data_IF_951037473324
#
_entry.id   IF_951037473324
#
_cell.length_a   1.000
_cell.length_b   1.000
_cell.length_c   1.000
_cell.angle_alpha   90.00
_cell.angle_beta   90.00
_cell.angle_gamma   90.00
#
_symmetry.space_group_name_H-M   'P 1'
#
loop_
_entity.id
_entity.type
_entity.pdbx_description
1 polymer ?
#
# COMPACT_ATOMS: atom_id res chain seq x y z
N UNK A 1 -9.12 12.26 6.26
CA UNK A 1 -9.43 10.83 6.31
C UNK A 1 -8.67 9.93 5.27
N UNK A 2 -7.71 9.05 6.30
CA UNK A 2 -7.30 8.41 5.49
C UNK A 2 -8.02 7.07 4.80
N UNK A 3 -8.24 7.16 3.51
CA UNK A 3 -9.31 6.23 2.91
C UNK A 3 -8.36 4.47 3.20
N UNK A 4 -7.02 4.57 3.01
CA UNK A 4 -6.68 2.90 2.98
C UNK A 4 -5.85 2.98 4.67
N UNK A 5 -6.66 1.62 5.17
CA UNK A 5 -6.07 1.16 6.29
C UNK A 5 -5.73 -0.19 6.51
N UNK A 6 -5.17 -0.67 7.59
CA UNK A 6 -4.61 -1.92 8.31
C UNK A 6 -5.24 -3.02 7.69
N UNK A 7 -4.73 -4.01 7.03
CA UNK A 7 -5.88 -5.08 6.29
C UNK A 7 -6.20 -4.99 5.61
N UNK A 8 -6.26 -4.08 4.60
CA UNK A 8 -6.83 -3.78 3.38
C UNK A 8 -5.74 -4.24 2.22
N UNK A 9 -6.00 -5.08 1.47
CA UNK A 9 -5.82 -5.79 -0.44
C UNK A 9 -5.65 -4.50 -1.35
N UNK A 10 -4.33 -3.80 -1.42
CA UNK A 10 -4.57 -2.66 -2.44
C UNK A 10 -3.03 -3.44 -3.56
N UNK A 11 -3.73 -2.45 -4.35
CA UNK A 11 -2.42 -2.39 -5.81
C UNK A 11 -1.99 -1.08 -6.15
N UNK A 12 -0.60 -0.95 -5.94
CA UNK A 12 0.14 -0.45 -6.92
C UNK A 12 0.50 0.19 -7.95
N UNK A 13 -0.28 0.82 -8.34
CA UNK A 13 -0.38 2.10 -9.62
C UNK A 13 0.49 2.46 -10.21
N UNK A 14 2.19 2.30 -9.64
CA UNK A 14 3.66 2.53 -9.86
C UNK A 14 4.39 2.30 -9.50
N UNK A 15 5.69 2.10 -10.26
CA UNK A 15 7.07 1.47 -9.17
C UNK A 15 6.97 0.07 -9.75
N UNK A 16 7.89 -0.63 -9.32
CA UNK A 16 8.26 -2.10 -9.51
C UNK A 16 6.97 -2.93 -9.69
N UNK A 17 6.72 -2.61 -8.28
CA UNK A 17 5.56 -3.97 -7.87
C UNK A 17 3.92 -3.38 -8.44
N UNK A 18 4.15 -2.63 -9.56
CA UNK A 18 3.02 -2.30 -10.34
C UNK A 18 2.03 -3.28 -10.81
N UNK A 19 0.79 -3.36 -10.45
CA UNK A 19 -0.56 -4.34 -10.79
C UNK A 19 0.01 -5.34 -9.75
N UNK A 20 1.18 -5.43 -8.58
CA UNK A 20 1.31 -6.24 -8.11
C UNK A 20 0.11 -6.69 -7.01
N UNK A 21 -0.84 -7.60 -6.48
CA UNK A 21 -1.66 -7.19 -5.09
C UNK A 21 -0.83 -7.36 -4.30
N UNK A 22 -1.09 -6.74 -3.01
CA UNK A 22 -0.60 -6.93 -1.77
C UNK A 22 -1.18 -6.19 -0.79
N UNK A 23 -0.84 -6.21 1.05
CA UNK A 23 -1.62 -6.46 1.78
C UNK A 23 -1.19 -5.11 2.43
N UNK A 24 -2.06 -4.15 3.17
CA UNK A 24 -1.65 -2.75 3.62
C UNK A 24 -1.19 -3.54 5.20
N UNK A 25 -0.03 -3.15 5.87
CA UNK A 25 0.34 -3.74 6.89
C UNK A 25 0.40 -2.89 8.03
N UNK A 26 1.00 -1.66 7.87
CA UNK A 26 0.71 0.00 8.62
C UNK A 26 0.46 0.50 7.36
N UNK A 27 0.28 1.48 8.42
CA UNK A 27 -0.22 2.74 8.16
C UNK A 27 0.23 4.45 9.06
N UNK A 28 0.82 5.44 8.53
CA UNK A 28 1.85 6.21 9.07
C UNK A 28 0.61 7.01 8.90
N UNK A 29 0.96 8.31 10.05
CA UNK A 29 -0.07 10.11 9.67
C UNK A 29 0.86 10.69 9.54
N UNK A 30 1.89 10.78 9.10
CA UNK A 30 3.02 12.19 9.39
C UNK A 30 4.38 11.44 8.64
N UNK A 31 4.82 10.72 7.85
CA UNK A 31 5.08 10.30 7.10
C UNK A 31 4.86 10.72 5.47
N UNK A 32 6.05 11.03 4.48
CA UNK A 32 5.99 11.17 3.30
C UNK A 32 5.39 9.94 2.33
N UNK A 33 5.56 8.90 2.91
CA UNK A 33 5.17 7.58 2.41
C UNK A 33 4.15 6.66 3.95
N UNK A 34 2.98 7.37 3.81
CA UNK A 34 1.90 6.37 4.93
C UNK A 34 1.63 5.75 4.93
N UNK A 35 1.75 4.91 4.04
CA UNK A 35 1.06 3.45 3.45
C UNK A 35 2.33 2.51 3.62
N UNK A 36 2.38 1.18 3.91
CA UNK A 36 3.37 0.40 4.35
C UNK A 36 2.39 -0.98 3.36
N UNK A 37 2.81 -1.47 2.41
CA UNK A 37 2.28 -2.75 1.76
C UNK A 37 3.34 -3.61 1.81
N UNK A 38 2.93 -5.17 2.30
CA UNK A 38 3.44 -5.96 2.23
C UNK A 38 2.74 -7.25 1.02
N UNK A 39 4.02 -7.72 0.15
CA UNK A 39 4.03 -8.56 -0.58
C UNK A 39 3.82 -9.74 -0.92
N UNK A 40 2.78 -10.72 -1.84
CA UNK A 40 3.17 -12.38 -1.60
C UNK A 40 4.51 -12.88 -1.30
N UNK A 41 5.78 -12.56 -2.01
CA UNK A 41 7.51 -12.51 -1.25
C UNK A 41 7.83 -12.13 -0.32
N UNK A 42 6.98 -11.89 0.78
CA UNK A 42 7.43 -11.03 2.25
C UNK A 42 8.12 -9.85 1.95
N UNK A 43 8.33 -8.80 0.95
CA UNK A 43 8.81 -8.13 0.59
C UNK A 43 7.78 -6.89 0.84
N UNK A 44 8.00 -5.86 1.96
CA UNK A 44 7.34 -4.92 1.67
C UNK A 44 7.78 -3.29 1.52
N UNK A 45 6.75 -2.39 0.30
CA UNK A 45 7.19 -0.93 0.19
C UNK A 45 6.26 0.03 0.56
N UNK A 46 6.61 0.91 0.80
CA UNK A 46 5.74 2.23 0.93
C UNK A 46 5.38 3.29 -0.01
N UNK A 47 3.98 3.44 -0.31
CA UNK A 47 3.28 4.31 -1.03
C UNK A 47 2.51 5.55 -0.39
N UNK A 48 2.24 6.19 -1.33
CA UNK A 48 0.88 6.91 -1.35
C UNK A 48 -0.27 6.58 -1.70
N UNK A 49 -1.42 7.36 -0.71
CA UNK A 49 -2.58 6.58 -0.94
C UNK A 49 -3.24 7.00 -2.47
N UNK A 50 -2.71 7.65 -2.86
CA UNK A 50 -3.01 8.15 -4.51
C UNK A 50 -1.91 6.86 -5.45
N UNK A 51 -1.52 6.34 -4.67
CA UNK A 51 -0.86 5.29 -5.73
C UNK A 51 -0.70 3.97 -6.01
N UNK A 52 -1.98 3.83 -4.75
CA UNK A 52 -3.02 2.96 -4.32
C UNK A 52 -3.69 2.15 -4.82
N UNK A 53 -4.46 1.64 -5.27
CA UNK A 53 -5.92 1.02 -5.61
C UNK A 53 -6.36 0.08 -4.73
N UNK A 54 -7.25 0.18 -3.87
CA UNK A 54 -8.19 -0.91 -2.81
C UNK A 54 -8.53 -2.26 -4.03
N UNK A 55 -8.70 -2.96 -3.40
CA UNK A 55 -9.16 -3.91 -4.33
C UNK A 55 -10.17 -4.45 -3.21
N UNK A 56 -11.16 -4.49 -3.41
CA UNK A 56 -12.40 -5.10 -3.04
C UNK A 56 -12.72 -6.44 -2.58
#
# INVERSE_FOLDING_TARGET
MSLIQKGMKVMPLVGFWKNFDGEVVNTFNNEDYPIEVEFEDGETNRYYEEQLEIRK
#
